data_IF_084557597712
#
_entry.id   IF_084557597712
#
_cell.length_a   1.000
_cell.length_b   1.000
_cell.length_c   1.000
_cell.angle_alpha   90.00
_cell.angle_beta   90.00
_cell.angle_gamma   90.00
#
_symmetry.space_group_name_H-M   'P 1'
#
loop_
_entity.id
_entity.type
_entity.pdbx_description
1 polymer ?
#
# COMPACT_ATOMS: atom_id res chain seq x y z
N UNK A 1 49.74 -47.03 9.47
CA UNK A 1 48.57 -46.63 10.04
C UNK A 1 48.49 -45.30 11.04
N UNK A 2 48.91 -44.48 10.20
CA UNK A 2 48.72 -43.01 10.96
C UNK A 2 47.99 -41.73 10.62
N UNK A 3 47.50 -41.96 10.33
CA UNK A 3 46.25 -40.64 9.56
C UNK A 3 44.70 -40.51 10.78
N UNK A 4 44.18 -41.52 11.36
CA UNK A 4 42.88 -41.34 11.75
C UNK A 4 42.94 -40.91 13.25
N UNK A 5 43.79 -40.33 14.24
CA UNK A 5 43.71 -39.86 15.71
C UNK A 5 43.53 -38.22 15.28
N UNK A 6 44.13 -37.29 14.25
CA UNK A 6 44.01 -35.68 14.21
C UNK A 6 42.76 -35.31 14.66
N UNK A 7 41.71 -35.88 13.54
CA UNK A 7 40.29 -35.53 13.27
C UNK A 7 39.41 -35.50 14.56
N UNK A 8 40.22 -36.14 15.69
CA UNK A 8 39.14 -36.48 16.92
C UNK A 8 39.56 -35.28 17.83
N UNK A 9 40.86 -34.47 17.89
CA UNK A 9 41.38 -33.66 18.87
C UNK A 9 40.36 -32.22 18.38
N UNK A 10 40.57 -32.42 17.06
CA UNK A 10 39.75 -31.40 16.69
C UNK A 10 38.03 -30.61 16.75
N UNK A 11 37.22 -31.89 17.09
CA UNK A 11 36.18 -31.50 17.44
C UNK A 11 36.33 -31.53 18.71
N UNK A 12 36.51 -31.78 19.82
CA UNK A 12 36.80 -31.54 21.22
C UNK A 12 37.22 -29.90 21.60
N UNK A 13 38.16 -29.54 20.87
CA UNK A 13 38.30 -27.93 20.81
C UNK A 13 36.99 -27.12 20.96
N UNK A 14 36.44 -26.90 19.73
CA UNK A 14 35.49 -25.80 19.00
C UNK A 14 33.87 -25.94 19.78
N UNK A 15 34.30 -27.52 20.63
CA UNK A 15 32.75 -27.48 21.44
C UNK A 15 33.20 -26.76 22.99
N UNK A 16 34.47 -26.67 23.27
CA UNK A 16 35.18 -25.98 24.66
C UNK A 16 34.73 -24.29 24.56
N UNK A 17 35.14 -24.30 23.32
CA UNK A 17 35.10 -22.47 23.23
C UNK A 17 33.55 -22.12 23.25
N UNK A 18 32.56 -22.71 22.90
CA UNK A 18 31.05 -22.36 23.00
C UNK A 18 30.03 -22.64 24.31
N UNK A 19 31.11 -23.34 24.97
CA UNK A 19 30.42 -23.03 26.71
C UNK A 19 31.11 -22.04 27.20
N UNK A 20 32.47 -21.17 27.22
CA UNK A 20 32.53 -20.04 27.85
C UNK A 20 32.35 -18.63 27.26
N UNK A 21 31.27 -18.81 26.59
CA UNK A 21 30.58 -17.60 26.32
C UNK A 21 28.79 -17.33 26.89
N UNK A 22 28.88 -18.01 27.88
CA UNK A 22 27.40 -18.44 27.71
C UNK A 22 26.82 -18.14 29.40
N UNK A 23 28.20 -17.75 30.41
CA UNK A 23 28.30 -17.31 31.70
C UNK A 23 28.31 -15.89 32.15
N UNK A 24 28.14 -15.48 31.43
CA UNK A 24 28.76 -13.14 31.30
C UNK A 24 27.19 -12.62 31.88
N UNK A 25 25.95 -13.55 31.38
CA UNK A 25 25.19 -11.95 31.68
C UNK A 25 23.76 -12.85 32.74
N UNK A 26 24.04 -13.16 33.94
CA UNK A 26 23.46 -13.56 35.02
C UNK A 26 23.31 -13.09 36.42
N UNK A 27 24.19 -11.58 36.51
CA UNK A 27 23.85 -11.08 38.23
C UNK A 27 23.56 -9.25 38.23
N UNK A 28 22.71 -9.34 38.57
CA UNK A 28 22.62 -7.69 39.41
C UNK A 28 20.89 -7.94 40.38
N UNK A 29 21.30 -8.10 41.74
CA UNK A 29 20.17 -7.64 42.57
C UNK A 29 20.63 -6.35 43.02
N UNK A 30 19.44 -5.97 43.80
CA UNK A 30 17.96 -6.27 43.88
C UNK A 30 17.18 -4.97 44.13
N UNK A 31 15.86 -5.16 44.74
CA UNK A 31 14.58 -4.30 45.28
C UNK A 31 15.00 -4.04 46.75
N UNK A 32 14.68 -2.86 47.46
CA UNK A 32 13.23 -2.46 47.30
C UNK A 32 12.72 -1.10 47.95
N UNK A 33 11.36 -0.24 47.33
CA UNK A 33 10.42 0.60 48.17
C UNK A 33 10.96 2.30 48.29
N UNK A 34 9.91 2.91 47.77
CA UNK A 34 9.15 4.03 48.75
C UNK A 34 9.90 5.55 49.15
N UNK A 35 8.88 6.31 48.44
CA UNK A 35 8.50 7.32 48.94
C UNK A 35 8.37 8.52 48.39
N UNK A 36 7.01 9.26 48.99
CA UNK A 36 6.36 10.31 48.49
C UNK A 36 5.98 11.27 47.65
N UNK A 37 5.15 12.28 46.92
CA UNK A 37 5.27 13.24 46.25
C UNK A 37 5.36 14.69 46.79
N UNK A 38 5.77 15.87 45.78
CA UNK A 38 4.40 16.95 45.93
C UNK A 38 4.34 17.45 44.08
N UNK A 39 3.39 17.93 44.32
CA UNK A 39 2.97 18.24 43.03
C UNK A 39 3.38 19.51 41.85
N UNK A 40 3.01 19.30 40.46
CA UNK A 40 3.43 19.95 39.55
C UNK A 40 2.31 20.18 39.02
N UNK A 41 1.09 21.60 38.70
CA UNK A 41 0.66 22.04 38.14
C UNK A 41 0.11 21.46 36.57
N UNK A 42 -1.89 20.94 36.68
CA UNK A 42 -2.12 20.45 35.26
C UNK A 42 -2.05 21.83 34.70
N UNK A 43 -1.00 21.67 33.04
CA UNK A 43 -1.33 22.92 32.82
C UNK A 43 -2.60 22.39 31.32
N UNK A 44 -3.80 22.72 31.25
CA UNK A 44 -4.66 22.76 30.46
C UNK A 44 -4.15 23.74 28.92
N UNK A 45 -3.85 22.76 27.75
CA UNK A 45 -3.77 23.76 26.85
C UNK A 45 -4.90 24.04 25.81
N UNK A 46 -4.80 25.41 25.99
CA UNK A 46 -5.99 26.18 25.69
C UNK A 46 -6.92 25.37 24.20
N UNK A 47 -7.92 25.62 23.99
CA UNK A 47 -8.26 25.23 22.49
C UNK A 47 -7.71 26.61 21.73
N UNK A 48 -7.55 26.17 20.30
CA UNK A 48 -6.95 27.21 19.24
C UNK A 48 -8.26 26.81 18.34
N UNK A 49 -9.48 27.04 18.48
CA UNK A 49 -10.65 27.76 17.46
C UNK A 49 -9.85 28.04 15.99
N UNK A 50 -9.58 27.63 15.03
CA UNK A 50 -9.34 27.94 14.13
C UNK A 50 -10.28 27.42 13.02
N UNK A 51 -10.99 28.56 12.62
CA UNK A 51 -11.75 28.58 11.63
C UNK A 51 -11.49 27.67 10.56
N UNK A 52 -12.16 26.95 9.68
CA UNK A 52 -12.13 26.14 8.78
C UNK A 52 -13.36 26.29 7.69
N UNK A 53 -14.04 27.50 7.36
CA UNK A 53 -15.40 27.43 6.51
C UNK A 53 -15.30 26.18 6.10
N UNK A 54 -16.83 25.65 6.09
CA UNK A 54 -17.25 24.57 5.37
C UNK A 54 -18.09 25.46 4.48
N UNK A 55 -17.60 25.86 2.75
CA UNK A 55 -18.05 25.87 2.04
C UNK A 55 -19.02 24.84 1.11
N UNK A 56 -20.19 24.37 1.69
CA UNK A 56 -21.09 23.46 0.77
C UNK A 56 -21.75 24.04 -0.52
N UNK A 57 -21.34 23.41 -1.87
CA UNK A 57 -22.18 24.43 -3.29
C UNK A 57 -23.16 23.47 -3.01
N UNK A 58 -24.46 24.16 -1.87
CA UNK A 58 -25.10 23.53 -2.62
C UNK A 58 -26.32 24.76 -3.66
N UNK A 59 -26.12 23.94 -4.57
CA UNK A 59 -27.36 25.09 -6.04
C UNK A 59 -28.45 24.63 -5.54
N UNK A 60 -29.29 25.42 -5.40
CA UNK A 60 -30.55 25.76 -5.47
C UNK A 60 -30.81 26.58 -6.33
N UNK A 61 -31.72 26.09 -8.06
CA UNK A 61 -32.41 26.82 -9.02
C UNK A 61 -33.35 27.86 -8.01
N UNK A 62 -33.02 28.69 -8.72
CA UNK A 62 -34.58 30.16 -8.51
C UNK A 62 -35.96 29.57 -8.87
N UNK A 63 -37.12 29.22 -8.55
CA UNK A 63 -38.61 29.40 -9.23
C UNK A 63 -38.62 30.68 -9.87
N UNK A 64 -38.12 30.32 -11.29
CA UNK A 64 -38.93 31.62 -11.92
C UNK A 64 -40.37 31.36 -11.94
N UNK A 65 -40.65 33.00 -11.85
CA UNK A 65 -42.05 33.06 -11.67
C UNK A 65 -42.62 33.30 -13.81
N UNK A 66 -43.73 32.54 -13.46
CA UNK A 66 -44.68 32.97 -15.13
C UNK A 66 -45.61 33.84 -14.63
N UNK A 67 -46.11 34.83 -14.86
CA UNK A 67 -47.65 35.36 -14.94
C UNK A 67 -48.84 34.44 -16.13
N UNK A 68 -49.48 33.48 -15.23
CA UNK A 68 -50.65 33.29 -15.96
C UNK A 68 -51.73 34.08 -16.84
N UNK A 69 -51.80 34.87 -18.12
CA UNK A 69 -52.43 35.57 -18.50
C UNK A 69 -52.53 34.96 -20.31
N UNK A 70 -54.10 34.79 -20.12
CA UNK A 70 -54.74 34.62 -21.72
C UNK A 70 -54.47 34.39 -23.15
N UNK A 71 -55.29 33.90 -23.64
CA UNK A 71 -55.96 33.28 -23.83
C UNK A 71 -56.39 32.36 -25.05
N UNK A 72 -57.51 31.43 -24.95
CA UNK A 72 -57.36 30.26 -26.04
C UNK A 72 -57.57 30.70 -27.68
N UNK A 73 -56.77 30.30 -28.66
CA UNK A 73 -57.47 30.73 -30.31
C UNK A 73 -57.11 29.46 -30.32
N UNK A 74 -57.93 28.53 -31.04
CA UNK A 74 -58.07 27.73 -31.83
C UNK A 74 -57.42 28.15 -32.99
N UNK A 75 -56.08 27.12 -33.75
CA UNK A 75 -56.22 27.94 -35.49
C UNK A 75 -55.79 26.38 -36.04
N UNK A 76 -56.36 25.75 -37.08
CA UNK A 76 -56.50 24.71 -37.64
C UNK A 76 -55.02 24.44 -38.73
N UNK A 77 -53.52 24.75 -37.78
CA UNK A 77 -52.46 24.79 -38.57
C UNK A 77 -51.72 23.43 -39.14
N UNK A 78 -51.51 23.26 -40.36
CA UNK A 78 -51.00 22.07 -41.02
C UNK A 78 -49.45 21.04 -40.53
N UNK A 79 -50.10 20.16 -40.54
CA UNK A 79 -48.76 19.80 -40.09
C UNK A 79 -47.29 19.89 -41.23
N UNK A 80 -45.94 20.24 -40.50
CA UNK A 80 -44.85 20.32 -41.32
C UNK A 80 -44.40 19.38 -41.24
N UNK A 81 -44.38 18.35 -42.48
CA UNK A 81 -43.52 17.30 -42.84
C UNK A 81 -42.15 17.92 -43.12
N UNK A 82 -41.42 18.24 -42.22
CA UNK A 82 -40.28 18.60 -42.54
C UNK A 82 -39.01 16.82 -42.42
N UNK A 83 -38.28 16.67 -43.78
CA UNK A 83 -37.65 15.41 -43.32
C UNK A 83 -36.67 15.85 -41.36
N UNK A 84 -37.27 14.86 -40.81
CA UNK A 84 -36.25 15.05 -39.87
C UNK A 84 -34.87 14.27 -39.58
N UNK A 85 -34.05 15.55 -39.29
CA UNK A 85 -32.87 15.24 -39.91
C UNK A 85 -32.05 14.53 -38.41
N UNK A 86 -32.96 13.53 -37.68
CA UNK A 86 -32.33 13.12 -36.40
C UNK A 86 -32.05 11.80 -36.42
N UNK A 87 -31.69 10.57 -37.16
CA UNK A 87 -31.05 10.11 -37.13
C UNK A 87 -29.49 9.85 -36.32
N UNK A 88 -29.92 9.67 -35.06
CA UNK A 88 -28.16 9.93 -34.58
C UNK A 88 -28.04 8.46 -34.55
N UNK A 89 -27.87 7.75 -35.44
CA UNK A 89 -26.76 6.38 -35.74
C UNK A 89 -25.91 6.02 -35.25
N UNK A 90 -25.65 5.06 -34.52
CA UNK A 90 -24.77 4.65 -33.19
C UNK A 90 -23.59 4.44 -34.21
N UNK A 91 -22.43 5.35 -33.58
CA UNK A 91 -21.11 5.25 -34.36
C UNK A 91 -20.09 3.58 -34.06
N UNK A 92 -19.89 3.42 -35.29
CA UNK A 92 -19.14 1.63 -35.29
C UNK A 92 -17.96 1.89 -34.58
N UNK A 93 -17.99 0.30 -33.58
CA UNK A 93 -16.95 0.22 -33.04
C UNK A 93 -15.58 0.22 -33.94
N UNK A 94 -15.30 0.16 -35.24
CA UNK A 94 -14.33 0.05 -35.87
C UNK A 94 -13.62 1.36 -35.57
N UNK A 95 -14.21 3.06 -35.50
CA UNK A 95 -13.45 3.90 -34.92
C UNK A 95 -12.10 3.83 -33.57
N UNK A 96 -12.50 2.89 -33.24
CA UNK A 96 -11.73 2.45 -31.97
C UNK A 96 -10.56 2.14 -32.45
N UNK A 97 -9.09 1.76 -32.04
CA UNK A 97 -8.00 1.35 -31.83
C UNK A 97 -8.18 -0.15 -31.45
N UNK A 98 -7.15 -0.61 -32.56
CA UNK A 98 -7.02 -2.38 -31.71
C UNK A 98 -6.41 -2.19 -30.62
N UNK A 99 -6.44 -2.91 -29.92
CA UNK A 99 -5.99 -3.31 -28.20
C UNK A 99 -5.04 -3.50 -28.62
N UNK A 100 -3.69 -2.89 -27.54
CA UNK A 100 -2.05 -3.37 -27.65
C UNK A 100 -2.33 -4.59 -26.96
N UNK A 101 -1.76 -5.23 -27.75
CA UNK A 101 -1.05 -7.11 -27.33
C UNK A 101 0.44 -6.57 -26.43
N UNK A 102 0.16 -6.87 -24.95
CA UNK A 102 1.21 -7.35 -24.15
C UNK A 102 1.95 -8.48 -24.14
N UNK A 103 3.44 -8.85 -24.16
CA UNK A 103 3.76 -10.13 -23.96
C UNK A 103 3.35 -10.73 -22.93
N UNK A 104 2.75 -12.05 -22.38
CA UNK A 104 2.54 -12.50 -21.51
C UNK A 104 3.79 -12.88 -20.69
N UNK A 105 4.81 -13.78 -21.49
CA UNK A 105 5.48 -14.72 -21.05
C UNK A 105 6.98 -13.32 -20.50
N UNK A 106 7.40 -12.66 -21.26
CA UNK A 106 8.28 -11.63 -20.76
C UNK A 106 7.59 -10.95 -19.47
N UNK A 107 6.26 -10.68 -19.54
CA UNK A 107 6.04 -10.03 -18.13
C UNK A 107 5.74 -10.82 -16.85
N UNK A 108 5.71 -12.16 -16.97
CA UNK A 108 5.92 -13.25 -16.26
C UNK A 108 7.32 -13.31 -15.27
N UNK A 109 8.25 -13.26 -16.22
CA UNK A 109 10.26 -13.28 -16.08
C UNK A 109 10.34 -12.03 -15.30
N UNK A 110 10.20 -11.32 -15.77
CA UNK A 110 10.16 -9.63 -14.68
C UNK A 110 9.04 -10.00 -13.70
N UNK A 111 8.03 -10.32 -13.72
CA UNK A 111 7.63 -10.54 -12.29
C UNK A 111 8.31 -11.33 -11.19
N UNK A 112 8.86 -12.86 -11.79
CA UNK A 112 9.70 -13.37 -10.95
C UNK A 112 10.85 -12.97 -10.81
N UNK A 113 11.99 -12.48 -11.25
CA UNK A 113 12.92 -11.58 -11.05
C UNK A 113 13.21 -10.17 -10.30
N UNK A 114 11.71 -9.44 -10.20
CA UNK A 114 11.55 -8.42 -9.48
C UNK A 114 10.54 -9.14 -8.42
N UNK A 115 10.38 -9.91 -7.89
CA UNK A 115 9.91 -10.93 -6.63
C UNK A 115 11.08 -11.54 -5.67
N UNK A 116 11.82 -11.71 -6.57
CA UNK A 116 13.55 -12.01 -6.04
C UNK A 116 14.46 -11.04 -5.82
N UNK A 117 13.94 -9.53 -6.45
CA UNK A 117 15.13 -8.46 -6.01
C UNK A 117 14.49 -8.07 -4.91
N UNK A 118 13.09 -7.63 -4.43
CA UNK A 118 11.89 -6.95 -3.40
C UNK A 118 12.35 -7.97 -2.24
N UNK A 119 12.54 -9.71 -2.21
CA UNK A 119 12.36 -10.72 -1.05
C UNK A 119 14.20 -10.26 -0.64
N UNK A 120 15.50 -9.58 -1.16
CA UNK A 120 17.17 -9.97 -1.27
C UNK A 120 17.14 -8.01 -0.89
N UNK A 121 15.74 -7.21 -1.10
CA UNK A 121 15.98 -5.80 -0.55
C UNK A 121 15.33 -5.52 1.09
N UNK A 122 14.23 -6.41 1.26
CA UNK A 122 13.94 -6.20 2.20
C UNK A 122 14.43 -7.29 3.38
N UNK A 123 15.26 -8.06 3.02
CA UNK A 123 16.05 -8.53 3.88
C UNK A 123 17.06 -7.39 4.06
N UNK A 124 17.80 -6.66 3.00
CA UNK A 124 19.11 -5.95 3.29
C UNK A 124 18.75 -4.95 4.44
N UNK A 125 17.25 -4.60 4.03
CA UNK A 125 16.93 -3.31 5.60
C UNK A 125 16.11 -4.43 6.60
N UNK A 126 16.90 -5.61 7.39
CA UNK A 126 16.37 -6.54 8.23
C UNK A 126 14.78 -6.36 8.77
N UNK A 127 14.32 -6.85 7.39
CA UNK A 127 12.85 -6.96 7.12
C UNK A 127 12.85 -8.67 6.98
N UNK A 128 12.81 -9.02 7.93
CA UNK A 128 11.86 -10.81 7.68
C UNK A 128 10.84 -10.43 7.11
N UNK A 129 10.74 -10.90 5.54
CA UNK A 129 9.22 -10.95 5.04
C UNK A 129 10.02 -11.91 3.50
N UNK A 130 8.79 -12.05 2.95
CA UNK A 130 8.75 -12.72 1.67
C UNK A 130 7.46 -12.50 0.91
N UNK A 131 7.71 -12.39 -1.01
CA UNK A 131 6.78 -12.79 -1.34
C UNK A 131 5.83 -13.91 -1.59
N UNK A 132 4.32 -14.03 -1.65
CA UNK A 132 3.96 -15.19 -1.52
C UNK A 132 2.78 -15.54 -2.24
N UNK A 133 2.82 -14.15 -3.47
CA UNK A 133 2.21 -13.97 -4.75
C UNK A 133 2.01 -12.88 -5.19
N UNK A 134 1.72 -12.54 -6.06
CA UNK A 134 1.71 -11.80 -7.30
C UNK A 134 0.49 -11.76 -8.08
N UNK A 135 -0.23 -10.29 -8.76
CA UNK A 135 -0.91 -10.32 -9.48
C UNK A 135 -0.83 -8.89 -10.44
N UNK A 136 -0.67 -9.49 -11.79
CA UNK A 136 -0.11 -8.24 -12.56
C UNK A 136 -1.52 -7.31 -13.51
N UNK A 137 -1.16 -6.58 -13.53
CA UNK A 137 -2.37 -5.54 -13.84
C UNK A 137 -1.47 -4.57 -14.89
N UNK A 138 -2.31 -3.76 -15.80
CA UNK A 138 -2.40 -3.03 -17.03
C UNK A 138 -0.94 -1.62 -16.86
N UNK A 139 -1.10 -1.84 -15.74
CA UNK A 139 -0.28 -0.42 -15.22
C UNK A 139 0.78 -0.13 -13.73
N UNK A 140 -0.16 -1.81 -12.73
CA UNK A 140 0.47 -1.51 -11.70
C UNK A 140 0.92 -3.12 -11.16
N UNK A 141 1.52 -3.68 -10.93
CA UNK A 141 1.96 -4.96 -10.36
C UNK A 141 1.73 -4.61 -8.59
N UNK A 142 0.55 -6.25 -8.12
CA UNK A 142 0.54 -6.04 -6.99
C UNK A 142 1.27 -7.13 -6.05
N UNK A 143 2.08 -7.54 -5.41
CA UNK A 143 2.71 -8.21 -4.35
C UNK A 143 2.26 -8.16 -3.57
N UNK A 144 2.02 -9.19 -2.95
CA UNK A 144 1.52 -9.96 -1.69
C UNK A 144 2.76 -10.45 -0.59
N UNK A 145 2.93 -9.55 0.22
CA UNK A 145 4.13 -9.49 0.90
C UNK A 145 3.76 -10.35 2.49
N UNK A 146 4.12 -11.38 2.79
CA UNK A 146 4.19 -11.94 4.35
C UNK A 146 5.08 -11.60 5.31
N UNK A 147 4.71 -10.77 6.42
CA UNK A 147 5.53 -10.64 7.43
C UNK A 147 6.04 -12.08 8.30
N UNK A 148 7.07 -12.23 8.95
CA UNK A 148 7.77 -12.75 9.81
C UNK A 148 7.06 -12.30 11.43
N UNK A 149 7.13 -13.13 12.05
CA UNK A 149 6.54 -13.05 13.48
C UNK A 149 7.06 -11.72 14.25
N UNK A 150 6.75 -10.70 15.24
CA UNK A 150 7.78 -10.11 15.36
C UNK A 150 7.87 -8.27 14.63
N UNK A 151 7.85 -8.64 13.05
CA UNK A 151 7.93 -7.78 12.57
C UNK A 151 6.76 -6.49 12.34
N UNK A 152 7.54 -5.54 12.54
CA UNK A 152 6.11 -4.10 12.63
C UNK A 152 5.94 -3.66 11.94
N UNK A 153 4.46 -3.64 10.92
CA UNK A 153 3.98 -3.18 10.03
C UNK A 153 4.71 -1.84 9.52
N UNK A 154 4.69 -0.25 10.71
CA UNK A 154 5.49 0.32 10.14
C UNK A 154 6.99 0.81 9.96
N UNK A 155 7.26 -0.85 10.13
CA UNK A 155 9.46 -0.65 9.50
C UNK A 155 9.29 -0.70 7.93
N UNK A 156 8.07 -1.61 7.51
CA UNK A 156 7.86 -1.71 6.03
C UNK A 156 7.32 -0.30 5.34
N UNK A 157 6.45 0.31 6.24
CA UNK A 157 5.85 1.57 5.62
C UNK A 157 7.24 2.84 5.11
N UNK A 158 7.92 2.76 6.44
CA UNK A 158 8.49 4.14 6.56
C UNK A 158 9.89 3.51 5.72
N UNK A 159 9.84 2.52 5.17
CA UNK A 159 10.97 2.15 3.96
C UNK A 159 10.55 2.46 2.48
N UNK A 160 9.36 2.94 2.37
CA UNK A 160 8.45 2.91 1.08
C UNK A 160 9.71 3.53 0.24
N UNK A 161 10.27 4.83 0.33
CA UNK A 161 10.97 5.50 -0.56
C UNK A 161 12.34 5.01 -0.49
N UNK A 162 13.16 4.32 0.26
CA UNK A 162 13.91 3.25 0.43
C UNK A 162 13.86 2.23 -0.81
N UNK A 163 12.59 1.88 -0.47
CA UNK A 163 12.22 0.72 -1.22
C UNK A 163 11.59 1.21 -2.93
N UNK A 164 11.28 2.09 -2.88
CA UNK A 164 11.40 2.53 -4.92
C UNK A 164 13.11 2.61 -5.12
N UNK A 165 13.72 3.97 -4.19
CA UNK A 165 15.05 3.68 -4.68
C UNK A 165 16.17 2.08 -5.21
N UNK A 166 16.01 1.30 -4.19
CA UNK A 166 15.96 0.35 -4.13
C UNK A 166 16.32 -0.78 -5.29
N UNK A 167 14.71 -0.45 -5.84
CA UNK A 167 14.19 -1.33 -6.75
C UNK A 167 14.24 -0.81 -8.38
N UNK A 168 14.78 0.54 -8.56
CA UNK A 168 14.48 1.72 -9.12
C UNK A 168 13.09 1.64 -9.81
N UNK A 169 12.03 1.66 -9.07
CA UNK A 169 10.73 2.07 -9.13
C UNK A 169 10.61 3.25 -9.27
N UNK A 170 9.64 3.28 -10.43
CA UNK A 170 8.58 4.71 -10.54
C UNK A 170 8.11 5.43 -9.81
N UNK A 171 7.07 4.23 -9.09
CA UNK A 171 6.31 4.70 -7.35
C UNK A 171 5.95 3.12 -6.69
N UNK A 172 6.04 3.12 -5.41
CA UNK A 172 5.54 2.24 -4.62
C UNK A 172 4.48 2.40 -3.68
N UNK A 173 3.48 2.18 -3.55
CA UNK A 173 2.77 2.23 -2.81
C UNK A 173 1.71 1.01 -1.75
N UNK A 174 2.34 0.90 -0.52
CA UNK A 174 2.55 0.08 0.36
C UNK A 174 0.67 0.12 1.12
N UNK A 175 -0.38 -0.82 0.91
CA UNK A 175 -1.37 -0.83 1.80
C UNK A 175 -1.99 -1.91 3.07
N UNK A 176 -2.44 -1.45 3.88
CA UNK A 176 -2.44 -1.61 5.17
C UNK A 176 -2.75 -3.53 5.42
N UNK A 177 -2.52 -3.58 5.92
CA UNK A 177 -2.50 -5.47 6.74
C UNK A 177 -4.04 -5.70 6.06
N UNK A 178 -4.52 -6.87 5.69
CA UNK A 178 -5.29 -7.97 5.45
C UNK A 178 -5.16 -8.28 6.88
N UNK A 179 -6.94 -7.89 7.23
CA UNK A 179 -7.56 -7.93 8.71
C UNK A 179 -7.69 -9.55 8.44
N UNK A 180 -6.94 -10.25 9.63
CA UNK A 180 -6.97 -12.03 9.25
C UNK A 180 -5.63 -12.78 8.91
N UNK A 181 -5.09 -11.70 8.09
CA UNK A 181 -4.14 -12.29 7.27
C UNK A 181 -2.47 -11.63 7.48
N UNK A 182 -1.32 -12.35 8.05
CA UNK A 182 -0.53 -12.06 8.38
C UNK A 182 0.16 -11.47 7.07
N UNK A 183 -0.26 -10.50 6.25
CA UNK A 183 -0.06 -10.51 4.36
C UNK A 183 -0.71 -9.20 4.56
N UNK A 184 0.30 -8.04 3.73
CA UNK A 184 0.52 -6.45 3.59
C UNK A 184 0.79 -6.73 1.75
N UNK A 185 -0.07 -5.86 0.90
CA UNK A 185 -0.13 -5.58 0.21
C UNK A 185 0.61 -4.60 -0.47
N UNK A 186 2.13 -4.37 -1.62
CA UNK A 186 2.56 -3.75 -2.21
C UNK A 186 2.39 -3.60 -3.13
N UNK A 187 1.63 -2.29 -3.68
CA UNK A 187 1.48 -2.05 -5.26
C UNK A 187 2.63 -1.28 -5.91
N UNK A 188 3.43 -1.97 -6.96
CA UNK A 188 4.62 -1.22 -7.82
C UNK A 188 4.02 -0.83 -9.11
N UNK A 189 4.22 0.54 -9.28
CA UNK A 189 4.43 1.09 -10.52
C UNK A 189 5.34 0.98 -11.59
N UNK A 190 4.92 -0.39 -12.63
CA UNK A 190 6.02 -0.36 -13.72
C UNK A 190 6.32 0.98 -14.66
#
# INVERSE_FOLDING_TARGET
MRRKHAAKKLRRELAAQKAKAKQAQAEVQTSPKTSRPPSTTAETPSANDADYSTSALTQSPSTGILPSSMAAAEDTGSAPTGPTPGVSTLPPLKLLASPVKVDQAAQEDWVVAQSDRLDKTLQAFNVDAHVVAHTVGPTVTQFQVRLASGVKVNKITNLNDDLKLALAAKDIRIEAPIPGKNRLVLKYQI
#
